data_IF_099161437719
#
_entry.id   IF_099161437719
#
_cell.length_a   1.000
_cell.length_b   1.000
_cell.length_c   1.000
_cell.angle_alpha   90.00
_cell.angle_beta   90.00
_cell.angle_gamma   90.00
#
_symmetry.space_group_name_H-M   'P 1'
#
loop_
_entity.id
_entity.type
_entity.pdbx_description
1 polymer ?
#
# COMPACT_ATOMS: atom_id res chain seq x y z
N UNK A 1 -41.65 -52.35 30.20
CA UNK A 1 -40.15 -52.23 30.42
C UNK A 1 -39.43 -51.81 28.64
N UNK A 2 -38.85 -50.73 28.73
CA UNK A 2 -39.12 -50.27 27.57
C UNK A 2 -38.01 -50.71 26.44
N UNK A 3 -37.86 -50.64 25.58
CA UNK A 3 -37.25 -50.84 24.35
C UNK A 3 -37.57 -49.32 23.20
N UNK A 4 -36.29 -48.51 23.05
CA UNK A 4 -36.26 -47.85 22.35
C UNK A 4 -34.27 -47.93 21.78
N UNK A 5 -34.25 -48.31 20.79
CA UNK A 5 -33.45 -48.13 20.06
C UNK A 5 -32.26 -47.40 19.69
N UNK A 6 -30.72 -47.45 18.98
CA UNK A 6 -30.27 -46.83 18.40
C UNK A 6 -30.09 -45.14 18.52
N UNK A 7 -28.49 -45.11 18.35
CA UNK A 7 -28.15 -43.90 17.44
C UNK A 7 -26.32 -43.95 17.80
N UNK A 8 -25.84 -44.42 16.47
CA UNK A 8 -24.16 -44.48 16.40
C UNK A 8 -23.71 -43.04 17.18
N UNK A 9 -22.22 -42.77 17.50
CA UNK A 9 -21.04 -42.18 16.50
C UNK A 9 -20.02 -42.45 17.21
N UNK A 10 -19.28 -43.59 16.62
CA UNK A 10 -17.58 -43.73 17.00
C UNK A 10 -16.89 -42.06 16.53
N UNK A 11 -15.78 -41.56 16.72
CA UNK A 11 -15.38 -40.63 16.61
C UNK A 11 -13.89 -41.22 16.43
N UNK A 12 -13.82 -41.38 15.04
CA UNK A 12 -12.27 -42.04 15.06
C UNK A 12 -11.86 -40.63 13.98
N UNK A 13 -10.77 -40.34 14.33
CA UNK A 13 -9.54 -39.93 13.48
C UNK A 13 -9.11 -38.24 13.20
N UNK A 14 -8.08 -38.11 12.86
CA UNK A 14 -7.44 -36.88 11.92
C UNK A 14 -6.93 -36.00 13.58
N UNK A 15 -5.54 -36.10 14.02
CA UNK A 15 -4.23 -35.94 12.65
C UNK A 15 -3.45 -35.09 12.88
N UNK A 16 -2.59 -34.60 14.04
CA UNK A 16 -1.62 -33.44 14.37
C UNK A 16 -0.20 -33.81 14.04
N UNK A 17 0.43 -34.03 13.15
CA UNK A 17 1.87 -33.66 12.72
C UNK A 17 3.19 -34.15 14.24
N UNK A 18 3.64 -35.28 14.07
CA UNK A 18 4.41 -36.04 15.26
C UNK A 18 5.87 -34.88 14.73
N UNK A 19 5.67 -34.37 15.49
CA UNK A 19 7.69 -33.67 15.47
C UNK A 19 8.32 -35.06 15.85
N UNK A 20 9.31 -35.54 15.13
CA UNK A 20 9.72 -36.98 15.36
C UNK A 20 10.52 -36.61 16.80
N UNK A 21 10.72 -37.76 17.48
CA UNK A 21 11.50 -38.32 18.99
C UNK A 21 12.63 -38.90 18.57
N UNK A 22 13.65 -37.62 18.78
CA UNK A 22 15.11 -38.13 18.90
C UNK A 22 15.38 -38.03 20.58
N UNK A 23 16.12 -39.04 21.16
CA UNK A 23 16.74 -39.25 21.99
C UNK A 23 17.78 -38.57 22.29
N UNK A 24 18.47 -38.49 21.33
CA UNK A 24 20.13 -37.54 21.19
C UNK A 24 20.13 -36.58 21.46
N UNK A 25 18.90 -35.61 21.61
CA UNK A 25 18.80 -34.11 21.54
C UNK A 25 19.42 -33.84 23.42
N UNK A 26 20.73 -33.14 23.78
CA UNK A 26 20.74 -32.92 24.96
C UNK A 26 20.07 -31.82 25.44
N UNK A 27 19.17 -30.93 25.06
CA UNK A 27 18.53 -30.04 25.30
C UNK A 27 16.69 -30.32 24.89
N UNK A 28 16.52 -31.88 24.84
CA UNK A 28 14.99 -31.57 24.29
C UNK A 28 13.91 -31.37 25.25
N UNK A 29 14.67 -31.64 26.65
CA UNK A 29 13.91 -31.48 28.05
C UNK A 29 13.35 -30.22 28.07
N UNK A 30 14.49 -28.88 27.75
CA UNK A 30 14.44 -27.93 28.22
C UNK A 30 13.49 -27.36 26.82
N UNK A 31 13.47 -27.68 25.78
CA UNK A 31 12.96 -27.60 24.31
C UNK A 31 11.16 -27.75 24.85
N UNK A 32 11.44 -28.59 25.44
CA UNK A 32 9.44 -29.54 25.71
C UNK A 32 9.40 -28.33 27.22
N UNK A 33 9.85 -28.21 28.03
CA UNK A 33 9.67 -27.29 29.11
C UNK A 33 9.33 -25.99 28.78
N UNK A 34 9.90 -25.54 27.99
CA UNK A 34 10.32 -24.09 27.78
C UNK A 34 8.44 -23.81 26.69
N UNK A 35 8.05 -25.00 25.97
CA UNK A 35 7.72 -24.90 25.13
C UNK A 35 5.78 -25.07 25.98
N UNK A 36 6.00 -25.93 26.88
CA UNK A 36 4.72 -25.55 28.15
C UNK A 36 4.85 -24.65 28.65
N UNK A 37 5.69 -23.87 29.04
CA UNK A 37 5.58 -22.67 29.64
C UNK A 37 4.99 -21.32 29.09
N UNK A 38 5.07 -21.50 27.66
CA UNK A 38 4.65 -20.93 26.65
C UNK A 38 3.20 -20.95 26.48
N UNK A 39 2.99 -22.08 26.23
CA UNK A 39 1.70 -22.20 26.44
C UNK A 39 0.91 -22.58 27.54
N UNK A 40 1.42 -22.39 29.06
CA UNK A 40 0.77 -22.04 30.06
C UNK A 40 0.74 -20.13 30.14
N UNK A 41 1.38 -19.89 29.80
CA UNK A 41 1.19 -17.86 29.38
C UNK A 41 0.21 -17.56 28.71
N UNK A 42 -0.13 -18.76 27.58
CA UNK A 42 -0.90 -18.33 25.92
C UNK A 42 -2.04 -18.31 27.45
N UNK A 43 -2.53 -19.66 28.04
CA UNK A 43 -3.71 -19.57 28.26
C UNK A 43 -4.18 -18.97 29.66
N UNK A 44 -3.24 -17.78 30.19
CA UNK A 44 -3.43 -17.44 31.19
C UNK A 44 -3.17 -18.38 32.78
N UNK A 45 -2.56 -19.56 32.89
CA UNK A 45 -2.67 -20.35 33.45
C UNK A 45 -2.09 -20.31 34.87
N UNK A 46 -3.02 -20.69 35.88
CA UNK A 46 -2.68 -20.26 37.26
C UNK A 46 -1.18 -20.30 37.72
N UNK A 47 -0.80 -21.66 36.98
CA UNK A 47 0.56 -22.74 37.69
C UNK A 47 1.48 -21.90 37.21
N UNK A 48 1.48 -20.81 35.71
CA UNK A 48 2.45 -19.88 35.85
C UNK A 48 2.70 -18.92 36.62
N UNK A 49 3.34 -18.82 37.79
CA UNK A 49 3.56 -17.41 38.99
C UNK A 49 4.08 -16.70 38.57
N UNK A 50 3.64 -15.23 38.89
CA UNK A 50 4.28 -13.68 38.38
C UNK A 50 5.91 -13.57 38.62
N UNK A 51 6.64 -14.73 39.74
CA UNK A 51 7.54 -14.59 39.74
C UNK A 51 8.70 -15.35 38.39
N UNK A 52 7.98 -16.25 38.47
CA UNK A 52 8.37 -17.59 37.36
C UNK A 52 8.58 -16.76 35.56
N UNK A 53 7.70 -16.05 35.31
CA UNK A 53 7.13 -14.96 34.23
C UNK A 53 8.61 -14.07 34.46
N UNK A 54 8.46 -13.28 35.50
CA UNK A 54 10.12 -12.29 35.38
C UNK A 54 11.18 -13.05 35.15
N UNK A 55 11.11 -13.86 36.19
CA UNK A 55 12.52 -14.70 36.21
C UNK A 55 12.95 -15.17 34.48
N UNK A 56 11.84 -15.54 33.64
CA UNK A 56 11.50 -16.24 32.53
C UNK A 56 12.39 -14.55 31.34
N UNK A 57 11.60 -13.73 31.42
CA UNK A 57 11.68 -12.32 31.10
C UNK A 57 13.14 -11.79 31.40
N UNK A 58 13.85 -11.80 32.24
CA UNK A 58 14.68 -11.66 33.10
C UNK A 58 16.38 -12.13 31.99
N UNK A 59 15.53 -13.95 32.29
CA UNK A 59 16.65 -14.44 31.12
C UNK A 59 16.57 -14.11 29.22
N UNK A 60 15.32 -13.23 28.95
CA UNK A 60 15.32 -12.44 27.50
C UNK A 60 14.91 -14.02 27.21
N UNK A 61 13.51 -14.78 27.73
CA UNK A 61 13.37 -16.23 26.98
C UNK A 61 11.67 -15.41 26.04
N UNK A 62 12.12 -15.67 25.11
CA UNK A 62 11.05 -15.30 23.74
C UNK A 62 10.02 -15.72 24.22
N UNK A 63 8.68 -15.52 24.78
CA UNK A 63 7.40 -16.26 24.31
C UNK A 63 6.46 -16.30 23.09
N UNK A 64 6.80 -15.67 22.12
CA UNK A 64 6.34 -15.97 21.21
C UNK A 64 7.50 -15.56 19.68
N UNK A 65 8.45 -16.99 20.14
CA UNK A 65 9.48 -17.03 18.70
C UNK A 65 9.01 -16.86 17.64
N UNK A 66 8.11 -16.95 17.22
CA UNK A 66 7.54 -17.02 15.81
C UNK A 66 7.01 -15.08 15.93
N UNK A 67 6.25 -14.75 16.30
CA UNK A 67 6.66 -13.50 15.93
C UNK A 67 8.36 -12.73 16.20
N UNK A 68 8.97 -13.05 16.97
CA UNK A 68 9.94 -12.09 17.39
C UNK A 68 10.68 -12.16 16.26
N UNK A 69 10.79 -13.23 15.51
CA UNK A 69 11.37 -14.36 14.37
C UNK A 69 10.90 -13.24 13.21
N UNK A 70 9.85 -12.47 12.87
CA UNK A 70 9.04 -11.87 12.19
C UNK A 70 9.51 -10.59 12.46
N UNK A 71 9.31 -10.21 13.77
CA UNK A 71 9.41 -8.54 13.93
C UNK A 71 11.08 -8.53 13.73
N UNK A 72 12.04 -9.43 14.00
CA UNK A 72 13.70 -9.17 13.48
C UNK A 72 13.80 -9.27 11.85
N UNK A 73 12.95 -10.14 11.32
CA UNK A 73 12.43 -9.91 9.72
C UNK A 73 12.17 -8.87 8.81
N UNK A 74 11.56 -8.31 9.85
CA UNK A 74 10.38 -6.85 9.26
C UNK A 74 11.73 -5.58 10.01
N UNK A 75 12.12 -5.78 10.95
CA UNK A 75 13.22 -4.34 11.10
C UNK A 75 14.23 -4.76 9.89
N UNK A 76 15.09 -6.14 9.59
CA UNK A 76 15.77 -6.01 8.66
C UNK A 76 15.50 -5.23 6.98
N UNK A 77 14.33 -5.77 6.98
CA UNK A 77 13.38 -4.88 5.66
C UNK A 77 13.63 -3.65 5.42
N UNK A 78 13.05 -3.07 6.58
CA UNK A 78 12.95 -1.94 6.91
C UNK A 78 13.87 -0.92 6.87
N UNK A 79 15.33 -1.59 7.41
CA UNK A 79 16.56 -1.13 7.82
C UNK A 79 17.16 -1.21 5.75
N UNK A 80 16.67 -2.11 5.25
CA UNK A 80 16.99 -2.62 3.61
C UNK A 80 16.28 -1.75 2.91
N UNK A 81 15.34 -1.14 3.06
CA UNK A 81 14.53 -0.38 2.41
C UNK A 81 15.04 1.35 2.81
N UNK A 82 15.30 1.67 4.53
CA UNK A 82 16.37 2.48 4.40
C UNK A 82 17.17 2.88 4.03
N UNK A 83 18.03 2.06 3.55
CA UNK A 83 19.55 2.12 2.46
C UNK A 83 19.35 2.17 1.15
N UNK A 84 18.10 1.53 0.99
CA UNK A 84 18.05 1.66 -0.97
C UNK A 84 16.62 2.14 -1.31
N UNK A 85 16.19 2.59 -0.57
CA UNK A 85 14.85 3.32 -1.10
C UNK A 85 13.59 2.97 -1.00
N UNK A 86 14.14 1.29 -1.28
CA UNK A 86 13.22 0.49 -1.47
C UNK A 86 12.85 -1.43 -0.61
N UNK A 87 11.82 -1.54 -1.03
CA UNK A 87 12.23 -3.34 -0.34
C UNK A 87 12.00 -4.87 -1.16
N UNK A 88 12.74 -4.44 -2.32
CA UNK A 88 13.61 -5.33 -3.59
C UNK A 88 14.44 -5.45 -2.71
N UNK A 89 14.40 -6.55 -1.91
CA UNK A 89 15.55 -7.66 -1.44
C UNK A 89 16.39 -8.18 -2.58
N UNK A 90 17.59 -8.45 -2.92
CA UNK A 90 18.48 -9.12 -3.81
C UNK A 90 18.15 -10.64 -3.60
N UNK A 91 18.12 -11.54 -4.39
CA UNK A 91 18.38 -13.03 -3.94
C UNK A 91 19.29 -13.32 -2.62
N UNK A 92 20.76 -12.47 -3.45
CA UNK A 92 21.94 -12.80 -1.86
C UNK A 92 21.64 -11.30 -0.92
N UNK A 93 21.68 -11.40 -0.06
CA UNK A 93 21.52 -10.33 0.77
C UNK A 93 22.44 -10.83 2.23
N UNK A 94 23.84 -10.56 1.73
CA UNK A 94 24.92 -11.00 2.96
C UNK A 94 24.53 -10.48 4.42
N UNK A 95 24.18 -9.42 4.90
CA UNK A 95 23.79 -8.47 5.98
C UNK A 95 22.51 -9.66 6.92
N UNK A 96 21.38 -10.31 6.19
CA UNK A 96 20.40 -10.70 6.81
C UNK A 96 20.21 -11.56 5.47
N UNK A 97 20.89 -13.23 5.77
CA UNK A 97 20.51 -13.90 4.21
C UNK A 97 19.21 -14.59 4.12
N UNK A 98 18.40 -14.74 5.43
CA UNK A 98 17.18 -15.38 5.55
C UNK A 98 15.82 -14.42 4.99
N UNK A 99 16.78 -13.08 4.74
CA UNK A 99 15.58 -11.59 4.61
C UNK A 99 14.84 -11.97 3.07
N UNK A 100 15.54 -12.63 2.02
CA UNK A 100 15.10 -12.46 0.40
C UNK A 100 14.05 -13.68 0.73
N UNK A 101 13.94 -14.76 1.19
CA UNK A 101 13.48 -15.76 1.63
C UNK A 101 11.94 -15.52 2.53
N UNK A 102 12.57 -14.73 3.54
CA UNK A 102 11.08 -13.72 4.34
C UNK A 102 10.33 -12.98 3.69
N UNK A 103 10.99 -12.43 2.81
CA UNK A 103 10.18 -11.15 1.91
C UNK A 103 9.55 -12.33 1.21
N UNK A 104 9.97 -13.52 0.33
CA UNK A 104 9.24 -14.28 -0.36
C UNK A 104 7.84 -14.84 0.25
N UNK A 105 7.91 -15.05 1.04
CA UNK A 105 7.16 -16.01 2.03
C UNK A 105 6.06 -15.21 2.09
N UNK A 106 6.32 -13.96 2.58
CA UNK A 106 4.81 -12.98 2.67
C UNK A 106 4.34 -12.33 2.01
N UNK A 107 4.57 -12.29 0.76
CA UNK A 107 3.79 -12.59 -0.49
C UNK A 107 3.34 -13.86 -1.25
N UNK A 108 3.84 -14.79 -0.70
CA UNK A 108 3.20 -16.18 -1.01
C UNK A 108 1.93 -16.40 -0.17
N UNK A 109 1.79 -16.03 1.20
CA UNK A 109 1.17 -15.99 2.21
C UNK A 109 -0.10 -15.38 1.86
N UNK A 110 0.01 -13.76 1.36
CA UNK A 110 -0.89 -13.10 0.96
C UNK A 110 -1.70 -13.74 -0.17
N UNK A 111 -0.47 -14.13 -1.52
CA UNK A 111 -1.34 -14.78 -2.72
C UNK A 111 -2.45 -15.85 -2.46
N UNK A 112 -1.60 -16.67 -1.34
CA UNK A 112 -2.38 -18.07 -0.84
C UNK A 112 -4.04 -17.67 -0.42
N UNK A 113 -4.01 -16.34 0.21
CA UNK A 113 -5.36 -16.00 1.39
C UNK A 113 -6.28 -15.62 0.22
N UNK A 114 -5.33 -14.96 -0.80
CA UNK A 114 -6.45 -14.05 -2.06
C UNK A 114 -7.54 -15.18 -2.84
N UNK A 115 -6.29 -16.29 -2.87
CA UNK A 115 -6.95 -17.94 -3.79
C UNK A 115 -7.99 -18.45 -2.24
N UNK A 116 -7.84 -18.39 -1.24
CA UNK A 116 -8.64 -18.86 -0.21
C UNK A 116 -7.78 -20.18 -0.29
N UNK A 117 -6.15 -20.53 -0.34
CA UNK A 117 -6.04 -21.53 0.30
C UNK A 117 -4.99 -21.14 1.00
N UNK A 118 -4.66 -20.37 2.26
CA UNK A 118 -4.01 -20.28 3.35
C UNK A 118 -4.67 -18.80 4.12
N UNK A 119 -4.79 -18.90 5.34
CA UNK A 119 -4.96 -18.07 6.10
C UNK A 119 -4.31 -16.92 5.73
N UNK A 120 -5.24 -15.35 6.11
CA UNK A 120 -4.51 -14.19 5.44
C UNK A 120 -3.42 -13.80 6.62
N UNK A 121 -2.52 -12.83 6.24
CA UNK A 121 -1.53 -12.37 6.76
C UNK A 121 -2.13 -11.84 8.72
N UNK A 122 -2.03 -11.82 9.58
CA UNK A 122 -2.26 -10.86 10.81
C UNK A 122 -2.80 -9.50 10.65
N UNK A 123 -3.31 -8.54 10.67
CA UNK A 123 -3.79 -7.65 10.72
C UNK A 123 -2.53 -6.69 10.64
N UNK A 124 -1.74 -6.45 12.10
CA UNK A 124 -0.83 -6.10 12.49
C UNK A 124 0.41 -6.09 11.34
N UNK A 125 0.39 -7.15 10.85
CA UNK A 125 1.74 -7.60 9.90
C UNK A 125 1.66 -6.96 8.88
N UNK A 126 0.11 -6.89 8.16
CA UNK A 126 0.02 -6.63 6.93
C UNK A 126 -0.45 -4.77 7.21
N UNK A 127 -0.94 -4.72 8.27
CA UNK A 127 -0.28 -3.18 7.92
C UNK A 127 1.07 -2.61 8.16
N UNK A 128 2.01 -3.29 8.93
CA UNK A 128 3.59 -2.79 8.91
C UNK A 128 3.79 -2.99 7.83
N UNK A 129 3.66 -3.73 6.83
CA UNK A 129 3.99 -4.49 5.32
C UNK A 129 3.61 -3.15 4.47
N UNK A 130 2.49 -2.47 4.95
CA UNK A 130 1.73 -1.26 3.81
C UNK A 130 2.18 -0.26 4.33
N UNK A 131 2.82 0.06 5.57
CA UNK A 131 3.15 1.29 5.68
C UNK A 131 4.67 1.76 5.32
N UNK A 132 5.89 0.58 5.21
CA UNK A 132 6.94 0.67 4.56
C UNK A 132 6.73 0.48 2.84
N UNK A 133 5.50 0.60 2.11
CA UNK A 133 5.29 0.78 0.79
C UNK A 133 5.87 -0.93 0.84
N UNK A 134 5.43 -2.19 1.27
CA UNK A 134 6.09 -3.52 0.49
C UNK A 134 5.62 -3.99 -0.83
N UNK A 135 6.49 -4.12 -1.59
CA UNK A 135 5.10 -4.37 -2.87
C UNK A 135 4.79 -6.28 -2.24
N UNK A 136 3.78 -6.65 -2.44
CA UNK A 136 3.34 -7.92 -2.56
C UNK A 136 3.51 -8.74 -3.34
N UNK A 137 3.34 -8.06 -5.30
CA UNK A 137 3.30 -8.69 -6.34
C UNK A 137 4.29 -9.69 -6.66
N UNK A 138 4.11 -10.93 -6.04
CA UNK A 138 5.37 -11.92 -6.44
C UNK A 138 5.87 -12.12 -7.93
N UNK A 139 7.03 -11.98 -7.51
CA UNK A 139 7.70 -12.09 -9.35
C UNK A 139 7.78 -13.19 -9.82
N UNK A 140 6.50 -12.41 -10.91
CA UNK A 140 6.60 -13.11 -12.40
C UNK A 140 7.41 -12.50 -13.45
N UNK A 141 7.66 -12.77 -14.44
CA UNK A 141 8.90 -12.24 -15.60
C UNK A 141 8.34 -10.93 -15.26
N UNK A 142 7.69 -9.88 -14.77
CA UNK A 142 7.07 -8.85 -14.92
C UNK A 142 7.86 -7.95 -13.36
N UNK A 143 8.33 -6.74 -14.04
CA UNK A 143 8.95 -5.64 -13.55
C UNK A 143 8.56 -5.54 -12.11
N UNK A 144 9.39 -4.78 -11.24
CA UNK A 144 8.58 -4.16 -9.79
C UNK A 144 7.81 -2.74 -10.34
N UNK A 145 6.91 -2.57 -9.29
CA UNK A 145 6.49 -0.73 -9.44
C UNK A 145 7.57 -0.02 -9.91
N UNK A 146 8.32 -0.01 -8.78
CA UNK A 146 9.36 1.24 -8.90
C UNK A 146 10.37 1.03 -10.61
N UNK A 147 10.79 0.20 -10.94
CA UNK A 147 11.34 -0.37 -12.39
C UNK A 147 10.21 0.39 -13.35
N UNK A 148 8.98 -0.14 -12.93
CA UNK A 148 7.49 0.24 -14.09
C UNK A 148 8.07 1.83 -13.81
N UNK A 149 7.95 2.49 -12.66
CA UNK A 149 8.28 3.83 -12.41
C UNK A 149 9.31 4.32 -12.71
N UNK A 150 10.59 4.03 -13.41
CA UNK A 150 11.55 4.54 -14.21
C UNK A 150 11.64 4.24 -15.40
N UNK A 151 10.52 3.21 -16.05
CA UNK A 151 10.29 2.84 -17.44
C UNK A 151 9.23 4.26 -17.81
N UNK A 152 8.59 4.53 -17.04
CA UNK A 152 7.67 5.50 -17.05
C UNK A 152 8.05 6.84 -17.16
N UNK A 153 9.30 7.34 -16.33
CA UNK A 153 9.81 8.16 -16.43
C UNK A 153 10.92 8.42 -17.64
N UNK A 154 11.51 7.22 -18.00
CA UNK A 154 12.19 7.05 -19.92
C UNK A 154 11.16 7.60 -21.02
N UNK A 155 10.01 6.98 -20.83
CA UNK A 155 8.64 7.55 -21.43
C UNK A 155 8.12 8.62 -21.30
N UNK A 156 8.06 9.25 -20.15
CA UNK A 156 7.81 11.04 -19.91
C UNK A 156 9.34 11.65 -20.84
N UNK A 157 10.72 11.34 -20.98
CA UNK A 157 11.53 12.09 -20.99
C UNK A 157 11.21 11.96 -22.67
N UNK A 158 11.19 10.56 -23.51
CA UNK A 158 10.89 10.23 -24.53
C UNK A 158 9.88 11.17 -25.40
N UNK A 159 9.05 11.12 -25.10
CA UNK A 159 7.43 11.24 -25.94
C UNK A 159 7.05 12.89 -25.16
N UNK A 160 7.96 13.40 -23.96
CA UNK A 160 7.10 14.37 -22.97
C UNK A 160 5.97 14.53 -22.54
N UNK A 161 5.09 12.94 -22.36
CA UNK A 161 4.12 12.73 -21.76
C UNK A 161 3.93 11.50 -21.24
N UNK A 162 2.79 11.13 -19.85
CA UNK A 162 2.46 9.66 -19.69
C UNK A 162 1.64 9.13 -20.52
N UNK A 163 0.89 9.66 -21.50
CA UNK A 163 -0.12 9.09 -22.08
C UNK A 163 0.65 7.48 -23.12
N UNK A 164 0.92 6.65 -22.38
CA UNK A 164 1.41 5.29 -22.70
C UNK A 164 0.43 4.81 -23.34
N UNK A 165 0.16 4.25 -24.52
CA UNK A 165 -0.50 3.16 -25.30
C UNK A 165 -0.40 1.86 -24.39
N UNK A 166 -1.96 1.22 -24.79
CA UNK A 166 -2.21 -0.20 -24.11
C UNK A 166 -1.20 -0.79 -24.46
N UNK A 167 -0.97 -1.37 -25.75
CA UNK A 167 -0.47 -1.83 -26.57
C UNK A 167 1.37 -1.42 -26.79
N UNK A 168 1.99 -0.51 -25.75
CA UNK A 168 3.16 -0.28 -25.98
C UNK A 168 4.26 -1.21 -25.34
N UNK A 169 4.55 -1.97 -26.06
CA UNK A 169 5.14 -3.81 -26.27
C UNK A 169 6.43 -3.33 -25.37
N UNK A 170 6.92 -2.20 -25.35
CA UNK A 170 8.05 -2.13 -24.29
C UNK A 170 7.64 -2.53 -22.81
N UNK A 171 8.74 -3.34 -22.25
CA UNK A 171 8.23 -3.43 -20.92
C UNK A 171 6.72 -3.80 -20.19
N UNK A 172 5.08 -4.04 -20.93
CA UNK A 172 4.85 -4.30 -20.63
C UNK A 172 3.90 -3.02 -20.28
N UNK A 173 4.72 -1.65 -19.62
CA UNK A 173 4.33 -0.52 -19.32
C UNK A 173 3.15 0.19 -19.86
N UNK A 174 2.35 0.08 -20.92
CA UNK A 174 1.03 0.61 -20.98
C UNK A 174 -0.23 -0.42 -20.12
N UNK A 175 -0.04 -1.93 -20.18
CA UNK A 175 -0.81 -2.09 -19.09
C UNK A 175 -0.26 -1.80 -17.64
N UNK A 176 0.50 -1.85 -17.14
CA UNK A 176 0.69 -1.22 -15.84
C UNK A 176 0.41 0.33 -15.82
N UNK A 177 0.50 0.94 -16.73
CA UNK A 177 -0.51 2.56 -16.41
C UNK A 177 -1.96 2.35 -16.53
N UNK A 178 -2.44 1.09 -17.20
CA UNK A 178 -3.87 1.20 -16.58
C UNK A 178 -4.27 0.63 -15.69
N UNK A 179 -3.51 -0.39 -15.04
CA UNK A 179 -3.50 -0.52 -13.95
C UNK A 179 -3.22 0.06 -12.57
N UNK A 180 -2.42 0.98 -13.12
CA UNK A 180 -2.69 2.25 -11.77
C UNK A 180 -4.00 3.12 -12.19
N UNK A 181 -4.22 3.33 -12.95
CA UNK A 181 -5.69 4.43 -13.28
C UNK A 181 -6.51 3.33 -12.31
N UNK A 182 -6.40 1.79 -12.53
CA UNK A 182 -7.89 1.25 -11.93
C UNK A 182 -7.88 1.39 -10.43
N UNK A 183 -6.90 1.37 -9.80
CA UNK A 183 -6.89 1.13 -8.32
C UNK A 183 -6.91 2.89 -7.67
N UNK A 184 -5.94 3.86 -8.96
CA UNK A 184 -6.40 5.17 -8.03
C UNK A 184 -8.81 5.13 -8.47
N UNK A 185 -8.96 4.74 -8.98
CA UNK A 185 -10.02 5.11 -9.49
C UNK A 185 -10.91 4.39 -8.58
N UNK A 186 -10.51 3.22 -7.82
CA UNK A 186 -11.07 2.50 -6.73
C UNK A 186 -10.83 3.32 -5.16
N UNK A 187 -9.38 4.11 -5.08
CA UNK A 187 -9.60 4.99 -3.66
C UNK A 187 -10.23 5.99 -3.79
N UNK A 188 -10.60 6.45 -5.07
CA UNK A 188 -11.53 7.76 -5.44
C UNK A 188 -13.02 7.20 -4.62
N UNK A 189 -13.59 6.47 -5.35
CA UNK A 189 -14.47 5.73 -4.79
C UNK A 189 -14.53 5.06 -3.22
N UNK A 190 -13.46 4.74 -2.51
CA UNK A 190 -13.93 4.82 -1.03
C UNK A 190 -14.14 3.58 -0.38
N UNK A 191 -13.98 2.21 -1.65
CA UNK A 191 -13.44 0.89 -1.55
C UNK A 191 -12.45 0.49 -1.98
N UNK A 192 -11.17 0.40 -1.03
CA UNK A 192 -10.12 -0.29 -0.59
C UNK A 192 -10.53 -1.98 -1.19
N UNK A 193 -10.27 -2.29 -2.63
CA UNK A 193 -10.49 -3.51 -3.03
C UNK A 193 -9.40 -4.07 -2.42
N UNK A 194 -9.05 -5.92 -2.00
CA UNK A 194 -8.19 -6.50 -1.43
C UNK A 194 -7.06 -6.03 -2.98
N UNK A 195 -6.11 -5.84 -2.49
CA UNK A 195 -4.99 -5.63 -3.61
C UNK A 195 -4.66 -4.64 -4.61
N UNK A 196 -5.71 -3.65 -4.21
CA UNK A 196 -4.45 -2.17 -4.54
C UNK A 196 -3.61 -1.95 -4.13
N UNK A 197 -2.40 -1.79 -4.78
CA UNK A 197 -1.26 -1.61 -4.02
C UNK A 197 -1.08 -0.55 -4.23
N UNK A 198 -1.56 0.51 -4.74
CA UNK A 198 -1.67 2.31 -4.77
C UNK A 198 -1.67 2.92 -3.93
N UNK A 199 -0.36 2.79 -2.65
CA UNK A 199 0.00 3.62 -1.37
C UNK A 199 -0.28 5.21 -1.90
N UNK A 200 -0.62 6.11 -0.78
CA UNK A 200 -0.15 7.74 -0.88
C UNK A 200 1.38 7.96 -1.25
N UNK A 201 2.22 7.22 -1.02
CA UNK A 201 3.47 7.27 -1.56
C UNK A 201 3.59 7.11 -3.00
N UNK A 202 2.93 6.01 -3.46
CA UNK A 202 3.01 5.68 -4.91
C UNK A 202 2.52 6.67 -5.57
N UNK A 203 0.97 7.41 -5.25
CA UNK A 203 0.34 8.26 -6.01
C UNK A 203 1.13 9.64 -5.82
N UNK A 204 1.55 9.90 -4.60
CA UNK A 204 2.21 11.23 -5.00
C UNK A 204 3.57 11.32 -5.55
N UNK A 205 4.85 10.35 -6.15
CA UNK A 205 5.67 10.35 -6.79
C UNK A 205 5.10 9.91 -8.10
N UNK A 206 3.95 9.43 -8.43
CA UNK A 206 3.02 9.31 -10.29
C UNK A 206 3.01 10.78 -10.15
N UNK A 207 1.97 11.73 -9.37
CA UNK A 207 1.92 13.11 -9.21
C UNK A 207 2.59 14.14 -9.73
N UNK A 208 3.87 13.98 -8.80
CA UNK A 208 5.27 14.51 -8.85
C UNK A 208 5.44 14.92 -10.80
N UNK A 209 5.62 13.68 -11.37
CA UNK A 209 5.97 13.02 -12.71
C UNK A 209 4.84 14.06 -13.54
N UNK A 210 3.93 14.33 -13.36
CA UNK A 210 2.38 15.01 -13.95
C UNK A 210 1.71 13.49 -14.20
N UNK A 211 1.22 12.26 -13.81
CA UNK A 211 0.81 11.15 -14.34
C UNK A 211 -0.73 11.65 -14.15
N UNK A 212 -1.09 11.32 -15.47
CA UNK A 212 -2.41 11.42 -16.18
C UNK A 212 -3.26 9.90 -15.48
N UNK A 213 -3.94 9.91 -14.65
CA UNK A 213 -4.92 9.29 -14.27
C UNK A 213 -6.23 9.14 -14.58
N UNK A 214 -6.78 9.76 -15.61
CA UNK A 214 -7.80 9.38 -16.40
C UNK A 214 -7.12 9.24 -18.34
N UNK A 215 -7.79 8.07 -18.62
CA UNK A 215 -7.40 7.57 -19.93
C UNK A 215 -8.61 8.42 -20.95
N UNK A 216 -8.17 9.68 -21.59
CA UNK A 216 -9.05 9.88 -22.48
C UNK A 216 -8.14 11.48 -22.97
N UNK A 217 -8.87 12.04 -24.55
CA UNK A 217 -8.15 13.15 -24.78
C UNK A 217 -8.34 14.17 -23.80
N UNK A 218 -7.53 14.24 -22.60
CA UNK A 218 -7.87 14.96 -21.69
C UNK A 218 -6.41 15.64 -21.72
N UNK A 219 -6.37 17.20 -21.65
CA UNK A 219 -5.26 17.81 -21.76
C UNK A 219 -4.68 17.23 -20.16
N UNK A 220 -3.41 17.49 -20.25
CA UNK A 220 -2.73 17.39 -19.03
C UNK A 220 -2.64 19.00 -18.47
N UNK A 221 -1.95 18.93 -17.07
CA UNK A 221 -2.07 20.07 -16.32
C UNK A 221 -1.58 21.44 -17.38
N UNK A 222 0.26 21.25 -17.70
CA UNK A 222 0.88 21.98 -18.01
C UNK A 222 0.06 22.35 -19.85
N UNK A 223 -0.66 21.73 -20.35
CA UNK A 223 -1.94 21.84 -21.92
C UNK A 223 -2.63 22.32 -21.09
N UNK A 224 -3.58 22.87 -20.05
CA UNK A 224 -4.07 23.24 -19.53
C UNK A 224 -3.84 24.36 -19.03
N UNK A 225 -2.97 24.65 -18.33
CA UNK A 225 -2.08 25.64 -17.95
C UNK A 225 -1.29 26.69 -19.15
N UNK A 226 -1.10 26.01 -19.90
CA UNK A 226 -0.44 26.73 -21.12
C UNK A 226 -1.52 27.42 -21.88
N UNK A 227 -2.67 26.55 -22.07
CA UNK A 227 -3.90 26.90 -22.86
C UNK A 227 -5.03 28.33 -22.40
N UNK A 228 -5.13 28.21 -20.50
CA UNK A 228 -4.79 29.06 -19.96
C UNK A 228 -4.25 30.69 -20.24
N UNK A 229 -3.10 30.23 -20.27
CA UNK A 229 -2.10 31.65 -20.48
C UNK A 229 -2.10 32.19 -21.82
N UNK A 230 -2.65 31.57 -22.77
CA UNK A 230 -2.90 31.44 -23.94
C UNK A 230 -4.04 32.63 -24.26
N UNK A 231 -4.99 32.15 -23.30
CA UNK A 231 -6.45 32.83 -22.99
C UNK A 231 -6.31 34.17 -22.51
N UNK A 232 -5.45 33.86 -21.04
CA UNK A 232 -5.34 35.08 -20.57
C UNK A 232 -4.99 36.18 -21.34
N UNK A 233 -3.22 35.81 -22.05
CA UNK A 233 -2.71 37.18 -23.36
C UNK A 233 -3.98 37.46 -24.11
N UNK A 234 -4.61 36.48 -24.88
CA UNK A 234 -5.51 37.21 -25.82
C UNK A 234 -6.47 38.08 -24.98
N UNK A 235 -7.08 37.78 -23.77
CA UNK A 235 -8.21 38.83 -23.44
C UNK A 235 -7.97 39.66 -22.06
N UNK A 236 -6.91 39.69 -21.85
CA UNK A 236 -6.29 40.65 -20.91
C UNK A 236 -6.92 40.18 -19.59
N UNK A 237 -7.59 39.51 -19.12
CA UNK A 237 -8.35 38.51 -17.70
C UNK A 237 -7.92 37.27 -17.33
N UNK A 238 -7.77 37.39 -16.11
CA UNK A 238 -7.78 36.58 -15.01
C UNK A 238 -7.98 34.78 -15.02
N UNK A 239 -9.49 35.14 -15.94
CA UNK A 239 -10.09 33.90 -16.25
C UNK A 239 -11.85 33.93 -17.50
N UNK A 240 -12.05 32.18 -18.26
CA UNK A 240 -13.30 32.78 -18.66
C UNK A 240 -14.36 32.64 -18.07
N UNK A 241 -15.48 32.93 -18.35
CA UNK A 241 -16.60 32.74 -17.86
C UNK A 241 -17.31 31.47 -18.46
N UNK A 242 -18.18 30.41 -18.08
CA UNK A 242 -18.67 29.33 -18.35
C UNK A 242 -19.09 29.49 -20.06
N UNK A 243 -19.67 30.87 -20.74
CA UNK A 243 -19.98 31.13 -21.96
C UNK A 243 -19.01 31.50 -22.63
N UNK A 244 -17.83 31.70 -22.41
CA UNK A 244 -16.46 32.47 -22.80
C UNK A 244 -15.96 30.87 -23.65
N UNK A 245 -15.07 30.00 -22.63
CA UNK A 245 -14.53 28.97 -22.78
C UNK A 245 -14.90 27.93 -21.55
N UNK A 246 -15.86 27.20 -21.79
CA UNK A 246 -16.73 25.99 -20.88
C UNK A 246 -15.58 25.63 -20.01
N UNK A 247 -14.60 24.99 -21.05
CA UNK A 247 -13.54 23.46 -20.63
C UNK A 247 -12.78 24.12 -20.23
N UNK A 248 -11.89 25.94 -20.15
CA UNK A 248 -10.91 26.67 -19.02
C UNK A 248 -12.06 27.13 -17.51
N UNK A 249 -12.78 27.34 -18.37
CA UNK A 249 -13.69 28.01 -17.07
C UNK A 249 -14.37 27.00 -16.18
N UNK A 250 -14.49 25.50 -16.55
CA UNK A 250 -14.37 24.44 -15.03
C UNK A 250 -13.24 24.18 -14.51
N UNK A 251 -11.85 23.91 -15.48
CA UNK A 251 -10.61 23.53 -14.93
C UNK A 251 -9.87 24.56 -14.23
N UNK A 252 -10.53 26.39 -14.47
CA UNK A 252 -9.87 27.21 -13.35
C UNK A 252 -11.13 26.89 -11.83
N UNK A 253 -12.06 26.93 -12.00
CA UNK A 253 -12.98 26.52 -11.18
C UNK A 253 -12.31 24.72 -9.83
N UNK A 254 -11.96 24.24 -10.72
CA UNK A 254 -11.56 22.77 -9.90
C UNK A 254 -10.50 23.53 -9.51
N UNK A 255 -9.25 24.34 -10.42
CA UNK A 255 -7.41 24.68 -9.84
C UNK A 255 -8.31 25.57 -8.51
N UNK A 256 -9.03 26.49 -8.71
CA UNK A 256 -9.40 27.61 -6.99
C UNK A 256 -9.77 26.61 -5.91
N UNK A 257 -10.23 25.38 -5.99
CA UNK A 257 -10.84 24.45 -4.89
C UNK A 257 -9.67 23.98 -4.52
N UNK A 258 -8.43 23.78 -5.42
CA UNK A 258 -7.71 22.28 -4.29
C UNK A 258 -6.79 23.68 -4.69
N UNK A 259 -6.63 24.97 -4.29
CA UNK A 259 -5.92 25.70 -3.51
C UNK A 259 -6.22 25.89 -2.06
N UNK A 260 -7.65 26.20 -1.90
CA UNK A 260 -8.40 26.09 -0.86
C UNK A 260 -7.80 24.71 -0.04
N UNK A 261 -7.63 23.86 -0.57
CA UNK A 261 -7.71 22.72 0.31
C UNK A 261 -6.35 22.73 0.88
N UNK A 262 -5.43 22.70 -0.07
CA UNK A 262 -3.76 23.26 0.16
C UNK A 262 -3.61 24.11 1.38
N UNK A 263 -4.29 25.32 1.04
CA UNK A 263 -3.95 26.45 2.27
C UNK A 263 -4.88 25.87 3.71
N UNK A 264 -5.61 24.39 3.25
CA UNK A 264 -6.52 23.26 4.78
C UNK A 264 -5.09 22.70 5.18
N UNK A 265 -3.75 22.61 4.31
CA UNK A 265 -2.96 22.14 4.74
C UNK A 265 -2.85 20.75 4.09
N UNK A 266 -4.40 20.58 2.59
CA UNK A 266 -4.38 18.83 2.13
C UNK A 266 -4.08 19.26 0.90
N UNK A 267 -2.52 18.99 0.31
CA UNK A 267 -1.92 19.41 -0.83
C UNK A 267 -2.14 17.92 -1.91
N UNK A 268 -2.83 17.35 -1.70
CA UNK A 268 -3.33 16.55 -2.28
C UNK A 268 -3.42 15.97 -3.83
N UNK A 269 -3.91 17.25 -4.42
CA UNK A 269 -4.01 17.17 -5.82
C UNK A 269 -3.23 18.54 -6.58
N UNK A 270 -2.26 19.70 -6.59
CA UNK A 270 -1.49 19.90 -6.80
C UNK A 270 -0.21 19.97 -5.99
N UNK A 271 0.66 19.46 -6.66
CA UNK A 271 1.95 20.31 -6.12
C UNK A 271 2.61 21.53 -6.05
N UNK A 272 3.56 21.78 -5.26
CA UNK A 272 4.31 23.12 -5.21
C UNK A 272 4.62 23.49 -6.01
N UNK A 273 5.03 23.51 -7.21
CA UNK A 273 5.59 24.57 -8.59
C UNK A 273 4.09 24.10 -9.53
N UNK A 274 3.11 23.74 -9.29
CA UNK A 274 1.42 23.67 -9.57
C UNK A 274 0.91 25.22 -8.91
N UNK A 275 0.89 25.40 -7.68
CA UNK A 275 0.55 26.11 -6.89
C UNK A 275 1.25 27.16 -7.05
N UNK A 276 2.12 27.55 -7.12
CA UNK A 276 3.09 28.69 -7.69
C UNK A 276 2.78 29.50 -9.00
N UNK A 277 3.08 28.36 -10.07
CA UNK A 277 2.67 28.74 -11.58
C UNK A 277 0.86 29.56 -11.42
N UNK A 278 -0.13 28.89 -10.80
CA UNK A 278 -1.13 29.14 -10.53
C UNK A 278 -1.49 30.51 -9.76
N UNK A 279 -0.70 30.30 -9.05
CA UNK A 279 -0.46 32.29 -8.03
C UNK A 279 -0.26 33.18 -9.28
N UNK A 280 0.94 32.62 -9.64
CA UNK A 280 1.72 33.79 -10.33
C UNK A 280 1.04 34.31 -11.95
N UNK A 281 0.14 33.57 -12.10
CA UNK A 281 -0.69 34.17 -13.37
C UNK A 281 -2.34 34.44 -12.77
N UNK A 282 -2.19 35.05 -11.43
CA UNK A 282 -2.86 35.55 -10.79
C UNK A 282 -4.54 34.77 -10.41
N UNK A 283 -4.51 33.19 -10.44
CA UNK A 283 -5.60 32.01 -10.06
C UNK A 283 -5.21 32.07 -8.55
N UNK A 284 -6.30 32.99 -8.15
CA UNK A 284 -6.47 32.89 -6.32
C UNK A 284 -7.25 31.70 -6.13
N UNK A 285 -7.50 31.45 -4.83
CA UNK A 285 -8.91 30.16 -3.87
C UNK A 285 -10.03 30.97 -4.44
N UNK A 286 -11.20 30.00 -4.79
CA UNK A 286 -12.03 30.88 -4.81
C UNK A 286 -12.92 31.19 -3.96
N UNK A 287 -13.68 32.21 -3.40
CA UNK A 287 -14.64 32.70 -1.98
C UNK A 287 -14.93 31.35 -1.68
N UNK A 288 -15.52 30.73 -0.66
CA UNK A 288 -16.90 30.40 -0.17
C UNK A 288 -18.06 31.15 -0.09
N UNK A 289 -18.92 30.50 -0.68
CA UNK A 289 -19.98 31.03 -1.00
C UNK A 289 -20.95 30.76 -0.05
N UNK A 290 -21.70 31.82 0.71
CA UNK A 290 -22.17 31.86 1.65
C UNK A 290 -23.34 31.00 1.44
N UNK A 291 -23.30 30.11 2.59
CA UNK A 291 -24.53 29.10 2.88
C UNK A 291 -25.94 29.43 2.50
N UNK A 292 -26.83 28.63 1.54
CA UNK A 292 -28.32 29.24 1.13
C UNK A 292 -28.76 28.60 2.12
N UNK A 293 -28.66 28.73 2.75
CA UNK A 293 -29.49 28.38 4.72
C UNK A 293 -30.37 29.02 5.09
N UNK A 294 -30.68 30.44 4.51
CA UNK A 294 -31.05 31.22 4.42
C UNK A 294 -32.17 32.73 4.19
N UNK A 295 -32.97 32.39 2.97
CA UNK A 295 -33.61 32.77 2.26
C UNK A 295 -35.10 32.20 2.14
N UNK A 296 -35.56 31.52 3.50
CA UNK A 296 -37.11 31.48 3.53
C UNK A 296 -37.33 31.68 5.16
N UNK A 297 -37.63 33.09 4.89
CA UNK A 297 -38.69 33.44 5.98
C UNK A 297 -39.92 34.34 5.33
#
# INVERSE_FOLDING_TARGET
>A
EENVGRSSRKRDGVGGGGGGNNPRDPYHELRWWLSDQRRLRRIGAPQLRPEQIRALDELGVAWDPWEDKWNESYRALVEFRRMNGHTHVPTEYPPYPGLPRWVRLQKQIREGARRGERAPLKPRRERLLNEIGFDFELKGRSKTWDEYYSCLIEFKLRFGHTKVPNDYREHLLGQWVKQQRKYYSQLQRGVPEPGNYLTDERVRRLNEIGFLWKSGNFRTWDERFEELCVWQLRHGRTAPTRGEHESISLWVRRMRRYLREAEKGNAVFLNEEQIEKLRGIGIAPGEERPDRQGLRK
#
